data_IF_942723605828
#
_entry.id   IF_942723605828
#
_cell.length_a   1.000
_cell.length_b   1.000
_cell.length_c   1.000
_cell.angle_alpha   90.00
_cell.angle_beta   90.00
_cell.angle_gamma   90.00
#
_symmetry.space_group_name_H-M   'P 1'
#
loop_
_entity.id
_entity.type
_entity.pdbx_description
1 polymer ?
#
# COMPACT_ATOMS: atom_id res chain seq x y z
N UNK A 1 24.71 -4.74 -22.38
CA UNK A 1 24.58 -4.53 -20.85
C UNK A 1 23.76 -2.81 -20.89
N UNK A 2 22.52 -2.72 -20.80
CA UNK A 2 22.17 -1.71 -21.10
C UNK A 2 21.77 -1.22 -19.24
N UNK A 3 22.73 -0.17 -18.92
CA UNK A 3 22.31 0.97 -18.00
C UNK A 3 21.02 1.64 -18.21
N UNK A 4 20.34 1.94 -17.39
CA UNK A 4 19.19 2.49 -17.45
C UNK A 4 19.97 4.00 -17.58
N UNK A 5 20.17 5.02 -18.64
CA UNK A 5 20.14 6.30 -18.30
C UNK A 5 19.18 6.89 -17.47
N UNK A 6 19.47 7.65 -16.75
CA UNK A 6 18.79 8.74 -16.21
C UNK A 6 17.22 9.30 -17.57
N UNK A 7 16.09 8.66 -17.42
CA UNK A 7 14.73 8.58 -17.76
C UNK A 7 14.03 7.67 -17.47
N UNK A 8 12.41 7.74 -16.79
CA UNK A 8 11.70 6.84 -16.76
C UNK A 8 11.82 5.76 -17.70
N UNK A 9 11.48 4.11 -17.19
CA UNK A 9 11.41 3.38 -18.21
C UNK A 9 10.27 3.57 -19.64
N UNK A 10 10.41 3.59 -20.99
CA UNK A 10 9.32 3.30 -21.93
C UNK A 10 7.74 3.19 -21.77
N UNK A 11 7.76 2.02 -20.65
CA UNK A 11 6.78 1.50 -20.06
C UNK A 11 5.87 2.26 -18.91
N UNK A 12 6.83 3.06 -18.15
CA UNK A 12 6.01 3.50 -16.92
C UNK A 12 5.02 4.70 -17.36
N UNK A 13 5.57 5.65 -18.07
CA UNK A 13 5.32 7.13 -18.75
C UNK A 13 3.28 6.37 -19.24
N UNK A 14 3.48 5.13 -20.03
CA UNK A 14 2.24 4.80 -20.35
C UNK A 14 1.65 5.08 -19.13
N UNK A 15 1.40 3.47 -18.56
CA UNK A 15 1.08 2.91 -16.95
C UNK A 15 0.60 4.08 -16.68
N UNK A 16 1.48 5.19 -16.29
CA UNK A 16 1.02 6.73 -15.51
C UNK A 16 -0.03 7.38 -16.20
N UNK A 17 0.13 7.41 -17.39
CA UNK A 17 -1.34 7.95 -17.84
C UNK A 17 -2.56 7.48 -18.20
N UNK A 18 -2.33 6.16 -18.02
CA UNK A 18 -3.11 5.18 -17.82
C UNK A 18 -3.84 4.97 -16.42
N UNK A 19 -3.18 5.47 -15.73
CA UNK A 19 -3.80 5.35 -14.15
C UNK A 19 -4.85 7.08 -14.58
N UNK A 20 -3.80 7.87 -14.21
CA UNK A 20 -4.09 9.42 -14.17
C UNK A 20 -5.67 9.45 -14.71
N UNK A 21 -5.75 8.53 -16.16
CA UNK A 21 -7.26 8.93 -17.07
C UNK A 21 -8.43 7.73 -16.41
N UNK A 22 -7.66 6.70 -15.67
CA UNK A 22 -9.14 6.23 -14.33
C UNK A 22 -9.20 6.66 -13.16
N UNK A 23 -8.03 7.06 -12.73
CA UNK A 23 -8.38 7.28 -11.18
C UNK A 23 -9.68 7.86 -10.42
N UNK A 24 -9.97 9.21 -11.55
CA UNK A 24 -11.37 10.10 -11.29
C UNK A 24 -12.45 9.59 -11.63
N UNK A 25 -12.61 8.79 -12.15
CA UNK A 25 -13.58 8.09 -12.50
C UNK A 25 -14.01 6.76 -11.57
N UNK A 26 -12.76 5.88 -11.11
CA UNK A 26 -13.09 5.02 -10.35
C UNK A 26 -13.32 5.52 -8.65
N UNK A 27 -12.75 7.23 -8.75
CA UNK A 27 -12.92 7.34 -7.39
C UNK A 27 -14.48 8.00 -7.29
N UNK A 28 -14.96 8.40 -7.92
CA UNK A 28 -16.49 9.44 -8.26
C UNK A 28 -17.37 7.96 -8.36
N UNK A 29 -17.34 7.21 -9.59
CA UNK A 29 -18.23 6.67 -10.18
C UNK A 29 -18.57 5.14 -9.50
N UNK A 30 -17.44 4.72 -8.70
CA UNK A 30 -17.07 3.16 -8.22
C UNK A 30 -16.33 3.33 -6.59
N UNK A 31 -16.82 4.72 -5.84
CA UNK A 31 -15.66 4.62 -4.10
C UNK A 31 -16.42 3.42 -4.16
N UNK A 32 -17.54 3.00 -3.93
CA UNK A 32 -17.47 1.90 -3.41
C UNK A 32 -17.00 0.52 -3.23
N UNK A 33 -16.65 0.39 -4.29
CA UNK A 33 -15.60 -0.76 -4.87
C UNK A 33 -13.68 -0.37 -5.10
N UNK A 34 -13.53 0.61 -5.58
CA UNK A 34 -12.53 0.86 -5.86
C UNK A 34 -11.42 1.20 -4.21
N UNK A 35 -10.55 0.43 -4.45
CA UNK A 35 -9.00 0.69 -3.20
C UNK A 35 -7.95 1.67 -3.63
N UNK A 36 -7.09 1.09 -4.52
CA UNK A 36 -6.36 2.27 -4.96
C UNK A 36 -5.75 1.26 -6.23
N UNK A 37 -4.81 2.43 -7.33
CA UNK A 37 -4.03 1.67 -8.37
C UNK A 37 -2.52 1.76 -7.59
N UNK A 38 -1.84 0.70 -8.41
CA UNK A 38 -0.22 1.01 -8.48
C UNK A 38 0.67 0.68 -9.57
N UNK A 39 1.55 0.14 -9.80
CA UNK A 39 2.10 -0.45 -10.91
C UNK A 39 3.17 -1.57 -10.69
N UNK A 40 2.94 -2.02 -11.77
CA UNK A 40 3.87 -3.26 -11.28
C UNK A 40 4.92 -3.05 -12.81
N UNK A 41 6.35 -3.15 -12.24
CA UNK A 41 7.00 -2.65 -13.45
C UNK A 41 8.46 -3.72 -12.97
N UNK A 42 9.34 -4.23 -13.72
CA UNK A 42 10.52 -4.44 -13.60
C UNK A 42 11.23 -3.95 -12.07
N UNK A 43 11.70 -4.37 -11.35
CA UNK A 43 12.38 -3.96 -9.99
C UNK A 43 14.03 -3.41 -10.43
N UNK A 44 14.78 -4.48 -11.45
CA UNK A 44 16.00 -5.09 -12.28
C UNK A 44 15.97 -5.37 -13.32
N UNK A 45 17.15 -5.30 -14.37
CA UNK A 45 17.21 -5.74 -15.41
C UNK A 45 16.75 -6.81 -15.80
N UNK A 46 17.55 -7.62 -14.82
CA UNK A 46 16.71 -9.37 -15.33
C UNK A 46 16.05 -9.48 -14.54
N UNK A 47 14.81 -8.82 -14.27
CA UNK A 47 13.27 -8.56 -13.82
C UNK A 47 12.30 -9.13 -14.89
N UNK A 48 11.96 -10.35 -15.19
CA UNK A 48 10.84 -10.60 -16.02
C UNK A 48 9.63 -10.08 -16.42
N UNK A 49 9.68 -8.99 -14.83
CA UNK A 49 8.08 -9.28 -14.80
C UNK A 49 7.75 -7.96 -15.80
N UNK A 50 6.52 -8.41 -15.98
CA UNK A 50 5.53 -7.49 -17.23
C UNK A 50 5.02 -5.80 -16.62
N UNK A 51 5.20 -5.35 -17.50
CA UNK A 51 4.48 -3.78 -17.47
C UNK A 51 3.15 -3.89 -17.19
N UNK A 52 2.19 -3.69 -15.85
CA UNK A 52 0.89 -3.54 -15.76
C UNK A 52 0.13 -2.14 -14.23
N UNK A 53 -0.97 -2.07 -14.97
CA UNK A 53 -1.58 -1.35 -14.42
C UNK A 53 -2.27 -2.78 -12.93
N UNK A 54 -1.81 -2.17 -11.95
CA UNK A 54 -3.04 -2.86 -10.69
C UNK A 54 -3.71 -2.20 -10.03
N UNK A 55 -4.82 -2.76 -10.48
CA UNK A 55 -6.63 -1.58 -9.81
C UNK A 55 -6.91 -2.67 -8.98
N UNK A 56 -6.89 -2.16 -7.46
CA UNK A 56 -6.86 -2.72 -6.15
C UNK A 56 -8.66 -2.50 -5.91
N UNK A 57 -9.53 -3.79 -5.36
CA UNK A 57 -10.61 -3.16 -5.64
C UNK A 57 -11.30 -4.61 -5.10
N UNK A 58 -12.71 -3.78 -4.16
CA UNK A 58 -13.67 -4.97 -3.44
C UNK A 58 -14.16 -5.35 -5.11
N UNK A 59 -13.99 -7.04 -4.88
CA UNK A 59 -14.59 -7.64 -6.20
C UNK A 59 -16.30 -7.10 -7.15
N UNK A 60 -16.37 -6.47 -8.10
CA UNK A 60 -16.97 -6.01 -8.72
C UNK A 60 -17.49 -6.05 -10.36
N UNK A 61 -18.16 -6.45 -10.89
CA UNK A 61 -17.36 -7.00 -12.56
C UNK A 61 -17.87 -5.58 -13.43
N UNK A 62 -18.99 -4.71 -12.34
CA UNK A 62 -18.89 -3.24 -13.96
C UNK A 62 -17.67 -2.14 -13.42
N UNK A 63 -16.92 -2.39 -12.19
CA UNK A 63 -15.40 -1.71 -12.07
C UNK A 63 -14.72 -2.40 -13.00
N UNK A 64 -15.03 -3.64 -13.42
CA UNK A 64 -13.47 -4.31 -14.15
C UNK A 64 -13.99 -3.98 -15.46
N UNK A 65 -15.52 -4.16 -16.12
CA UNK A 65 -15.88 -3.39 -17.18
C UNK A 65 -15.27 -2.03 -17.87
N UNK A 66 -15.67 -1.13 -16.81
CA UNK A 66 -15.23 0.28 -17.18
C UNK A 66 -14.03 0.51 -17.26
N UNK A 67 -13.32 -0.11 -16.31
CA UNK A 67 -11.95 -0.18 -16.40
C UNK A 67 -11.42 -0.40 -17.90
N UNK A 68 -11.48 -1.48 -18.49
CA UNK A 68 -11.46 -2.29 -19.70
C UNK A 68 -11.61 -1.64 -20.54
N UNK A 69 -12.78 -1.14 -20.58
CA UNK A 69 -13.07 -0.02 -21.47
C UNK A 69 -12.31 1.38 -21.83
N UNK A 70 -12.16 2.10 -20.54
CA UNK A 70 -11.78 3.24 -20.37
C UNK A 70 -10.15 2.84 -21.13
N UNK A 71 -9.16 1.91 -20.76
CA UNK A 71 -7.70 1.32 -20.96
C UNK A 71 -7.17 0.18 -21.61
N UNK A 72 -8.17 -0.16 -22.86
CA UNK A 72 -8.23 -1.33 -23.62
C UNK A 72 -6.96 -1.60 -24.51
N UNK A 73 -5.80 -0.58 -24.62
CA UNK A 73 -4.59 -1.13 -24.55
C UNK A 73 -3.48 -1.20 -23.80
N UNK A 74 -3.89 -1.33 -22.33
CA UNK A 74 -3.22 -1.10 -21.23
C UNK A 74 -3.64 -2.50 -20.77
N UNK A 75 -2.57 -3.22 -20.22
CA UNK A 75 -2.47 -4.71 -19.21
C UNK A 75 -2.80 -4.54 -17.94
N UNK A 76 -4.34 -4.69 -17.49
CA UNK A 76 -4.32 -4.74 -16.48
C UNK A 76 -4.78 -5.69 -15.64
N UNK A 77 -4.22 -5.89 -13.96
CA UNK A 77 -4.33 -7.02 -13.15
C UNK A 77 -5.12 -6.20 -12.13
N UNK A 78 -6.02 -7.07 -12.02
CA UNK A 78 -7.17 -6.65 -10.81
C UNK A 78 -6.85 -7.23 -10.13
N UNK A 79 -6.59 -6.89 -8.65
CA UNK A 79 -6.66 -7.17 -6.87
C UNK A 79 -7.69 -7.15 -6.38
N UNK A 80 -7.58 -8.55 -5.74
CA UNK A 80 -9.09 -8.28 -4.77
C UNK A 80 -8.51 -7.96 -3.36
N UNK A 81 -9.62 -6.74 -3.49
CA UNK A 81 -9.45 -6.60 -1.57
C UNK A 81 -10.67 -6.33 -0.52
N UNK A 82 -10.17 -6.26 1.00
CA UNK A 82 -11.71 -6.67 1.36
C UNK A 82 -12.45 -5.28 2.03
N UNK A 83 -11.17 -4.03 1.67
CA UNK A 83 -11.61 -3.07 2.05
C UNK A 83 -11.25 -2.11 0.60
N UNK A 84 -12.71 -1.11 0.34
CA UNK A 84 -12.37 0.02 -0.62
C UNK A 84 -11.73 1.01 0.15
N UNK A 85 -11.17 2.24 -0.47
CA UNK A 85 -10.70 3.40 -0.09
C UNK A 85 -11.70 3.97 1.13
N UNK A 86 -12.76 4.54 0.63
CA UNK A 86 -13.17 4.99 2.14
C UNK A 86 -13.24 3.94 3.63
N UNK A 87 -13.18 3.08 3.21
CA UNK A 87 -13.49 1.93 4.51
C UNK A 87 -11.99 1.70 5.09
N UNK A 88 -10.85 1.68 4.14
CA UNK A 88 -9.34 1.94 4.49
C UNK A 88 -9.67 3.11 5.32
N UNK A 89 -9.95 4.11 4.77
CA UNK A 89 -9.67 5.60 5.41
C UNK A 89 -10.42 5.44 6.27
N UNK A 90 -11.37 5.16 6.54
CA UNK A 90 -12.19 4.91 7.55
C UNK A 90 -11.38 4.50 9.17
N UNK A 91 -11.00 3.25 8.41
CA UNK A 91 -10.11 2.22 9.69
C UNK A 91 -8.60 2.75 9.92
N UNK A 92 -7.78 3.54 9.12
CA UNK A 92 -6.62 4.92 9.62
C UNK A 92 -7.52 5.76 10.23
N UNK A 93 -8.44 6.77 10.05
CA UNK A 93 -9.28 7.65 11.25
C UNK A 93 -9.27 6.70 12.47
N UNK A 94 -9.66 5.69 12.70
CA UNK A 94 -9.73 4.77 14.06
C UNK A 94 -9.26 4.67 14.87
N UNK A 95 -7.53 4.99 14.44
CA UNK A 95 -6.65 4.44 15.31
C UNK A 95 -6.83 6.12 16.13
N UNK A 96 -7.40 6.67 17.55
CA UNK A 96 -6.72 7.18 18.31
C UNK A 96 -5.73 7.24 18.90
N UNK A 97 -4.55 8.29 18.10
CA UNK A 97 -3.46 8.39 18.63
C UNK A 97 -2.93 8.92 19.88
N UNK A 98 -3.87 10.27 20.45
CA UNK A 98 -3.96 10.65 21.52
C UNK A 98 -4.64 9.66 22.59
N UNK A 99 -4.93 8.50 22.54
CA UNK A 99 -5.80 7.44 23.40
C UNK A 99 -3.97 6.89 23.98
N UNK A 100 -3.55 6.28 22.67
CA UNK A 100 -1.97 5.74 22.86
C UNK A 100 -1.15 6.39 23.42
N UNK A 101 -1.08 7.61 22.93
CA UNK A 101 -0.22 8.67 23.52
C UNK A 101 -0.11 8.90 25.20
N UNK A 102 -1.56 8.89 25.78
CA UNK A 102 -2.00 9.28 27.13
C UNK A 102 -1.51 8.13 27.91
N UNK A 103 -1.05 7.11 27.26
CA UNK A 103 -0.92 5.64 27.87
C UNK A 103 0.63 5.61 27.82
N UNK A 104 1.36 5.97 27.34
CA UNK A 104 2.80 6.34 27.10
C UNK A 104 2.93 5.90 26.10
N UNK A 105 2.11 5.18 25.26
CA UNK A 105 2.49 4.41 23.54
C UNK A 105 2.66 5.40 22.85
N UNK A 106 4.19 5.89 21.97
CA UNK A 106 4.40 6.66 21.07
C UNK A 106 4.34 5.70 19.75
N UNK A 107 3.23 5.88 18.90
CA UNK A 107 2.98 5.41 17.51
C UNK A 107 4.04 6.26 16.59
N UNK A 108 5.28 5.54 16.17
CA UNK A 108 5.79 6.01 14.92
C UNK A 108 5.68 5.92 14.07
N UNK A 109 5.03 4.87 13.60
CA UNK A 109 4.59 4.91 12.32
C UNK A 109 2.91 4.08 11.92
N UNK A 110 1.76 4.23 11.10
CA UNK A 110 1.21 3.50 11.12
C UNK A 110 0.56 3.11 9.39
N UNK A 111 0.46 2.72 9.15
CA UNK A 111 -0.23 2.09 7.88
C UNK A 111 -1.28 0.88 7.71
N UNK A 112 -2.30 0.97 7.46
CA UNK A 112 -3.04 -0.36 7.47
C UNK A 112 -3.31 -0.92 5.68
N UNK A 113 -3.44 -2.33 5.07
CA UNK A 113 -3.70 -2.73 4.39
C UNK A 113 -4.76 -3.00 3.64
N UNK A 114 -5.20 -3.30 2.58
CA UNK A 114 -6.72 -3.12 2.13
C UNK A 114 -7.15 -4.56 2.15
N UNK A 115 -6.50 -5.07 3.22
CA UNK A 115 -7.23 -6.48 3.87
C UNK A 115 -8.10 -5.99 5.26
N UNK A 116 -7.75 -4.91 5.82
CA UNK A 116 -7.81 -4.37 7.23
C UNK A 116 -6.89 -4.82 8.55
N UNK A 117 -6.02 -5.54 8.18
CA UNK A 117 -4.83 -5.18 9.04
C UNK A 117 -4.17 -4.09 9.40
N UNK A 118 -3.45 -4.08 10.16
CA UNK A 118 -3.23 -2.37 10.15
C UNK A 118 -1.13 -2.79 11.33
N UNK A 119 -0.66 -2.19 10.54
CA UNK A 119 0.66 -2.16 11.32
C UNK A 119 0.97 -1.28 12.05
N UNK A 120 1.50 -1.10 13.80
CA UNK A 120 2.09 -0.21 13.88
C UNK A 120 3.52 -0.50 14.34
N UNK A 121 4.08 0.63 13.71
CA UNK A 121 5.82 0.71 14.20
C UNK A 121 5.96 1.64 15.66
N UNK A 122 6.39 0.82 16.52
CA UNK A 122 7.01 1.70 17.78
C UNK A 122 8.24 1.09 18.49
N UNK A 123 8.71 1.71 19.37
CA UNK A 123 9.92 1.43 20.09
C UNK A 123 10.09 -0.15 20.50
N UNK A 124 8.68 -0.49 21.39
CA UNK A 124 9.17 -1.72 22.16
C UNK A 124 8.00 -2.62 21.65
N UNK A 125 8.06 -3.70 20.71
CA UNK A 125 6.55 -3.94 20.09
C UNK A 125 6.33 -5.08 21.06
N UNK A 126 7.20 -5.77 21.65
CA UNK A 126 6.83 -7.08 23.18
C UNK A 126 5.66 -5.98 24.04
N UNK A 127 6.21 -5.06 24.40
CA UNK A 127 5.25 -3.93 25.57
C UNK A 127 4.00 -4.04 25.18
N UNK A 128 3.65 -3.74 23.98
CA UNK A 128 2.46 -2.90 23.32
C UNK A 128 1.49 -3.78 22.94
N UNK A 129 2.27 -5.14 22.38
CA UNK A 129 1.56 -6.23 21.54
C UNK A 129 0.06 -6.71 22.25
N UNK A 130 -0.03 -7.03 23.31
CA UNK A 130 -1.31 -7.31 23.84
C UNK A 130 -2.90 -6.54 24.03
N UNK A 131 -1.98 -5.26 24.03
CA UNK A 131 -2.50 -3.82 24.26
C UNK A 131 -3.40 -3.46 23.01
N UNK A 132 -2.44 -3.02 21.64
CA UNK A 132 -2.87 -3.34 20.45
C UNK A 132 -3.85 -4.35 20.25
N UNK A 133 -3.64 -5.22 19.87
CA UNK A 133 -5.02 -6.60 20.12
C UNK A 133 -5.83 -6.53 20.59
N UNK A 134 -5.69 -6.28 21.76
CA UNK A 134 -7.07 -5.98 23.13
C UNK A 134 -7.85 -5.34 22.51
N UNK A 135 -7.57 -4.05 21.85
CA UNK A 135 -8.48 -2.59 21.81
C UNK A 135 -8.74 -2.90 19.55
N UNK A 136 -8.33 -3.97 18.95
CA UNK A 136 -8.31 -3.77 17.60
C UNK A 136 -8.70 -4.73 17.27
N UNK A 137 -8.97 -5.64 17.73
CA UNK A 137 -8.29 -7.37 17.53
C UNK A 137 -7.45 -8.38 17.28
N UNK A 138 -7.60 -9.33 17.61
CA UNK A 138 -6.26 -10.36 17.21
C UNK A 138 -6.13 -10.45 16.01
N UNK A 139 -4.82 -10.76 15.01
CA UNK A 139 -4.53 -11.02 14.08
C UNK A 139 -5.43 -9.90 13.12
N UNK A 140 -5.71 -8.77 13.62
CA UNK A 140 -5.78 -7.15 13.17
C UNK A 140 -5.07 -6.01 13.13
N UNK A 141 -3.89 -6.67 13.71
CA UNK A 141 -2.83 -5.91 14.52
C UNK A 141 -1.45 -6.61 14.24
N UNK A 142 -0.29 -5.84 13.40
CA UNK A 142 0.73 -6.27 13.39
C UNK A 142 1.80 -4.87 14.43
N UNK A 143 2.35 -5.42 15.02
CA UNK A 143 3.66 -4.41 15.72
C UNK A 143 5.04 -5.17 15.61
N UNK A 144 5.55 -4.03 15.41
CA UNK A 144 7.36 -3.94 14.65
C UNK A 144 7.88 -3.05 15.27
N UNK A 145 9.03 -3.26 15.66
CA UNK A 145 10.20 -2.80 15.84
C UNK A 145 10.27 -0.87 14.85
N UNK A 146 9.76 -0.16 15.51
CA UNK A 146 10.13 1.38 14.11
C UNK A 146 10.42 2.14 15.92
N UNK A 147 11.78 3.35 15.00
CA UNK A 147 12.62 3.85 16.24
C UNK A 147 11.83 5.73 16.20
N UNK A 148 11.84 6.23 17.14
CA UNK A 148 11.25 7.31 16.78
C UNK A 148 11.99 8.46 15.51
N UNK A 149 11.21 8.87 14.81
CA UNK A 149 12.11 9.63 13.88
C UNK A 149 12.31 10.90 14.97
N UNK A 150 13.93 11.33 14.77
CA UNK A 150 14.54 12.15 15.24
C UNK A 150 14.30 13.49 14.53
N UNK A 151 14.24 14.93 14.97
CA UNK A 151 13.84 15.82 14.24
C UNK A 151 15.45 15.94 13.40
N UNK A 152 16.04 16.00 13.66
CA UNK A 152 17.38 15.93 12.81
C UNK A 152 17.21 15.37 11.26
N UNK A 153 16.56 14.84 10.89
CA UNK A 153 16.35 14.62 9.77
C UNK A 153 17.46 13.83 8.81
N UNK A 154 17.70 12.74 9.07
CA UNK A 154 18.77 12.08 9.19
C UNK A 154 18.20 10.97 7.97
N UNK A 155 18.26 10.80 6.49
CA UNK A 155 18.14 10.36 5.84
C UNK A 155 18.99 8.73 6.22
N UNK A 156 17.99 7.77 6.73
CA UNK A 156 18.27 6.40 6.59
C UNK A 156 18.62 6.08 5.21
N UNK A 157 19.59 5.20 5.11
CA UNK A 157 19.98 4.53 4.02
C UNK A 157 18.79 3.26 3.90
N UNK A 158 18.38 3.28 2.90
CA UNK A 158 17.40 2.82 2.22
C UNK A 158 17.88 1.48 1.87
N UNK A 159 18.32 0.24 2.97
CA UNK A 159 18.97 -1.18 2.78
C UNK A 159 17.53 -1.71 2.05
N UNK A 160 17.80 -2.46 0.90
CA UNK A 160 17.07 -3.36 0.56
C UNK A 160 16.51 -4.42 1.41
N UNK A 161 15.11 -4.71 1.25
CA UNK A 161 15.04 -6.20 1.77
C UNK A 161 15.54 -7.14 1.61
N UNK A 162 16.35 -7.56 2.62
CA UNK A 162 17.83 -9.27 2.40
C UNK A 162 16.32 -10.16 1.96
N UNK A 163 16.94 -10.65 0.34
CA UNK A 163 15.76 -12.10 0.54
C UNK A 163 16.16 -13.29 1.53
N UNK A 164 15.42 -13.55 2.56
CA UNK A 164 15.85 -15.19 3.22
C UNK A 164 15.49 -16.24 1.95
N UNK A 165 17.12 -16.81 2.36
CA UNK A 165 17.70 -17.69 1.49
C UNK A 165 16.21 -19.08 1.68
N UNK A 166 15.94 -19.39 0.62
CA UNK A 166 15.33 -20.93 0.23
C UNK A 166 15.95 -21.53 0.67
N UNK A 167 15.51 -23.03 1.43
CA UNK A 167 16.26 -24.08 1.64
C UNK A 167 15.92 -25.35 0.27
#
# INVERSE_FOLDING_TARGET
MSTWTSGMPPGQNGLDAAADRIRPMLQKDYADWFATIALQQPSRPDDKTEYALLVYRVPHPALDDAVRKAIPDTKVLFVDTKLNLKQHDALMNSVSFGYWRDRGLQINTLGCDFDGVCTFGVEDPDKWRSALEAKYGKGKVIVEKEAPMTADGGERPVTPPVASPSR
#
